data_IF_433691971001
#
_entry.id   IF_433691971001
#
_cell.length_a   1.000
_cell.length_b   1.000
_cell.length_c   1.000
_cell.angle_alpha   90.00
_cell.angle_beta   90.00
_cell.angle_gamma   90.00
#
_symmetry.space_group_name_H-M   'P 1'
#
loop_
_entity.id
_entity.type
_entity.pdbx_description
1 polymer ?
#
# COMPACT_ATOMS: atom_id res chain seq x y z
N UNK A 1 25.49 13.62 -4.80
CA UNK A 1 24.48 12.02 -4.43
C UNK A 1 23.50 11.84 -5.50
N UNK A 2 23.02 11.27 -6.02
CA UNK A 2 22.32 11.88 -6.97
C UNK A 2 20.78 10.48 -6.24
N UNK A 3 20.09 11.34 -5.85
CA UNK A 3 19.05 10.73 -5.60
C UNK A 3 18.80 9.28 -6.35
N UNK A 4 18.58 8.06 -5.49
CA UNK A 4 18.21 6.89 -6.78
C UNK A 4 16.39 6.59 -6.82
N UNK A 5 15.73 5.85 -7.36
CA UNK A 5 14.46 5.68 -7.87
C UNK A 5 13.80 5.32 -6.97
N UNK A 6 14.32 4.53 -6.00
CA UNK A 6 14.25 3.90 -4.36
C UNK A 6 13.56 5.33 -3.62
N UNK A 7 14.29 6.46 -3.39
CA UNK A 7 13.65 7.89 -2.29
C UNK A 7 12.33 8.40 -3.58
N UNK A 8 12.76 8.36 -4.99
CA UNK A 8 11.55 8.80 -5.54
C UNK A 8 10.22 8.02 -5.27
N UNK A 9 9.95 6.60 -5.52
CA UNK A 9 8.85 6.44 -5.29
C UNK A 9 8.34 6.51 -3.76
N UNK A 10 8.87 6.57 -2.97
CA UNK A 10 8.59 7.19 -1.48
C UNK A 10 8.01 8.50 -1.71
N UNK A 11 8.99 9.27 -2.33
CA UNK A 11 8.99 10.89 -2.61
C UNK A 11 7.15 10.91 -3.23
N UNK A 12 7.00 10.22 -4.30
CA UNK A 12 5.78 10.35 -4.77
C UNK A 12 4.67 10.18 -3.86
N UNK A 13 4.67 8.84 -3.19
CA UNK A 13 3.63 8.52 -2.62
C UNK A 13 3.25 9.78 -1.52
N UNK A 14 4.03 10.22 -0.67
CA UNK A 14 4.01 11.17 0.08
C UNK A 14 3.19 12.17 -0.59
N UNK A 15 3.68 12.96 -2.02
CA UNK A 15 3.41 13.86 -2.87
C UNK A 15 2.10 13.44 -2.84
N UNK A 16 2.08 12.26 -3.55
CA UNK A 16 0.67 11.47 -3.84
C UNK A 16 -0.58 11.10 -2.91
N UNK A 17 -0.59 11.34 -1.66
CA UNK A 17 -1.38 11.25 -0.87
C UNK A 17 -1.44 12.78 -0.27
N UNK A 18 -0.61 13.55 0.20
CA UNK A 18 -0.53 15.06 0.45
C UNK A 18 -1.63 15.72 -0.90
N UNK A 19 -1.90 15.11 -1.60
CA UNK A 19 -2.57 16.24 -2.72
C UNK A 19 -3.76 15.34 -2.89
N UNK A 20 -4.52 14.52 -2.39
CA UNK A 20 -5.29 13.62 -2.63
C UNK A 20 -5.10 12.48 -3.71
N UNK A 21 -4.59 12.51 -4.67
CA UNK A 21 -4.21 11.63 -5.79
C UNK A 21 -4.42 10.26 -5.66
N UNK A 22 -3.84 9.61 -4.25
CA UNK A 22 -4.20 8.70 -3.52
C UNK A 22 -4.58 8.77 -1.99
N UNK A 23 -5.73 8.78 -2.03
CA UNK A 23 -6.51 8.67 -1.34
C UNK A 23 -6.33 7.17 -0.13
N UNK A 24 -6.02 7.80 1.13
CA UNK A 24 -6.02 5.64 1.57
C UNK A 24 -7.29 5.30 2.37
N UNK A 25 -7.53 3.87 2.07
CA UNK A 25 -8.53 3.41 2.39
C UNK A 25 -9.68 3.46 1.19
N UNK A 26 -9.47 4.24 0.60
CA UNK A 26 -10.70 4.82 -0.41
C UNK A 26 -10.84 3.58 -1.19
N UNK A 27 -12.21 2.96 -1.64
CA UNK A 27 -12.82 2.06 -2.55
C UNK A 27 -11.66 2.13 -3.89
N UNK A 28 -11.58 2.14 -4.12
CA UNK A 28 -11.06 2.43 -5.57
C UNK A 28 -9.36 2.72 -5.74
N UNK A 29 -8.92 2.84 -4.46
CA UNK A 29 -7.50 3.39 -4.15
C UNK A 29 -6.78 2.04 -3.80
N UNK A 30 -5.75 1.94 -4.49
CA UNK A 30 -4.38 0.80 -4.57
C UNK A 30 -3.57 1.08 -2.89
N UNK A 31 -4.09 2.03 -1.85
CA UNK A 31 -3.22 2.22 -1.00
C UNK A 31 -4.14 2.07 0.30
N UNK A 32 -4.40 0.88 1.41
CA UNK A 32 -5.37 0.92 2.44
C UNK A 32 -4.55 0.75 3.25
N UNK A 33 -5.02 0.59 4.74
CA UNK A 33 -4.71 0.37 6.06
C UNK A 33 -5.18 -1.11 6.41
N UNK A 34 -4.29 -1.63 7.00
CA UNK A 34 -4.38 -3.24 7.32
C UNK A 34 -3.95 -3.50 8.99
N UNK A 35 -4.41 -4.71 9.37
CA UNK A 35 -3.71 -4.96 10.34
C UNK A 35 -2.37 -5.80 10.48
N UNK A 36 -1.29 -4.88 10.48
CA UNK A 36 0.26 -4.95 10.80
C UNK A 36 0.57 -3.20 10.09
N UNK A 37 0.09 -2.63 8.79
CA UNK A 37 0.63 -1.68 8.62
C UNK A 37 -0.25 -0.98 7.29
N UNK A 38 0.80 -0.38 6.33
CA UNK A 38 0.42 -0.17 4.75
C UNK A 38 0.09 -1.22 4.03
N UNK A 39 -0.95 -0.99 3.36
CA UNK A 39 -1.00 -2.49 2.38
C UNK A 39 -1.10 -1.33 0.97
N UNK A 40 0.17 -1.84 -0.04
CA UNK A 40 0.13 -1.53 -1.04
C UNK A 40 -0.11 -2.55 -2.10
N UNK A 41 -1.25 -2.37 -2.69
CA UNK A 41 -1.69 -3.03 -3.79
C UNK A 41 -0.50 -3.20 -5.49
N UNK A 42 -0.49 -4.44 -5.27
CA UNK A 42 0.60 -4.87 -6.52
C UNK A 42 0.11 -5.26 -7.46
N UNK A 43 0.09 -5.10 -8.94
CA UNK A 43 0.65 -3.76 -9.45
C UNK A 43 -0.02 -2.62 -9.64
N UNK A 44 -0.84 -2.22 -8.77
CA UNK A 44 -2.08 -1.18 -8.88
C UNK A 44 -1.21 0.12 -8.90
N UNK A 45 -0.68 0.54 -7.93
CA UNK A 45 -0.05 1.47 -6.91
C UNK A 45 1.54 1.91 -7.30
N UNK A 46 2.18 0.90 -7.96
CA UNK A 46 3.60 0.90 -8.68
C UNK A 46 3.19 1.27 -10.17
N UNK A 47 2.36 0.82 -11.00
CA UNK A 47 1.17 1.67 -12.11
C UNK A 47 1.40 2.74 -11.97
N UNK A 48 0.33 3.26 -11.09
CA UNK A 48 -0.14 4.90 -10.91
C UNK A 48 1.60 5.32 -10.71
N UNK A 49 2.55 5.10 -10.22
CA UNK A 49 3.72 5.73 -10.08
C UNK A 49 4.50 5.84 -10.98
N UNK A 50 4.77 4.80 -12.45
CA UNK A 50 5.73 4.26 -13.19
C UNK A 50 5.02 3.29 -14.51
N UNK A 51 3.82 3.24 -15.13
CA UNK A 51 3.34 2.45 -15.90
C UNK A 51 3.84 1.58 -16.62
N UNK A 52 5.14 1.97 -17.33
CA UNK A 52 5.98 1.27 -18.31
C UNK A 52 7.03 0.77 -17.45
N UNK A 53 7.85 1.21 -16.41
CA UNK A 53 8.77 0.44 -15.27
C UNK A 53 8.05 0.37 -13.94
N UNK A 54 6.78 -0.42 -13.66
CA UNK A 54 6.56 -0.61 -12.97
C UNK A 54 7.23 -1.97 -11.87
N UNK A 55 7.52 -2.64 -12.53
CA UNK A 55 7.85 -3.67 -11.75
C UNK A 55 9.64 -3.56 -11.52
N UNK A 56 10.16 -2.41 -12.16
CA UNK A 56 12.03 -2.19 -11.35
C UNK A 56 11.35 -1.34 -10.65
N UNK A 57 10.07 -0.28 -10.17
CA UNK A 57 9.69 0.60 -9.02
C UNK A 57 9.49 -0.62 -8.08
N UNK A 58 8.78 -1.36 -8.28
CA UNK A 58 8.25 -2.52 -7.21
C UNK A 58 9.79 -3.20 -6.72
N UNK A 59 10.40 -3.97 -7.86
CA UNK A 59 11.94 -4.35 -7.11
C UNK A 59 12.49 -3.47 -6.30
N UNK A 60 12.98 -2.25 -7.05
CA UNK A 60 13.56 -1.35 -5.82
C UNK A 60 12.84 -1.22 -4.62
N UNK A 61 11.62 -0.77 -4.65
CA UNK A 61 10.72 -0.28 -3.02
C UNK A 61 10.98 -1.89 -2.49
N UNK A 62 11.03 -3.07 -2.82
CA UNK A 62 11.30 -4.22 -2.25
C UNK A 62 12.79 -4.36 -1.53
N UNK A 63 13.66 -3.57 -2.16
CA UNK A 63 15.25 -3.55 -2.15
C UNK A 63 15.49 -3.08 -0.75
N UNK A 64 14.69 -1.82 -0.34
CA UNK A 64 14.93 -1.23 0.71
C UNK A 64 14.19 -1.74 1.97
N UNK A 65 13.75 -2.81 2.42
CA UNK A 65 13.52 -4.02 3.10
C UNK A 65 12.88 -3.01 4.15
N UNK A 66 11.92 -2.17 3.72
CA UNK A 66 10.72 -1.26 4.71
C UNK A 66 9.54 -2.33 4.70
N UNK A 67 9.23 -3.37 3.95
CA UNK A 67 8.25 -4.58 4.24
C UNK A 67 8.41 -5.55 4.99
N UNK A 68 7.02 -6.23 5.23
CA UNK A 68 7.11 -7.22 5.88
C UNK A 68 7.60 -8.52 5.35
N UNK A 69 8.24 -9.41 4.83
CA UNK A 69 8.03 -10.93 3.97
C UNK A 69 6.96 -11.48 4.42
N UNK A 70 6.33 -12.23 3.14
CA UNK A 70 5.00 -12.90 3.90
C UNK A 70 5.78 -14.49 4.13
N UNK A 71 4.90 -15.04 5.40
CA UNK A 71 5.31 -15.85 5.72
C UNK A 71 4.88 -17.26 4.87
N UNK A 72 3.88 -17.38 4.44
CA UNK A 72 3.20 -18.38 4.00
C UNK A 72 3.54 -18.40 2.58
N UNK A 73 4.40 -17.58 1.71
CA UNK A 73 5.04 -17.91 0.72
C UNK A 73 5.80 -17.46 0.78
N UNK A 74 7.20 -18.04 0.01
CA UNK A 74 8.38 -17.26 0.02
C UNK A 74 8.42 -15.77 -0.98
N UNK A 75 7.71 -15.42 -0.44
CA UNK A 75 7.65 -14.02 -1.40
C UNK A 75 7.20 -12.94 -0.48
N UNK A 76 7.56 -11.54 -0.94
CA UNK A 76 7.15 -10.09 -0.13
C UNK A 76 5.89 -9.87 -0.57
N UNK A 77 4.65 -10.53 -1.04
CA UNK A 77 3.48 -10.68 -1.48
C UNK A 77 2.25 -10.93 -0.20
N UNK A 78 1.21 -10.14 0.34
CA UNK A 78 0.26 -10.62 1.23
C UNK A 78 -0.88 -10.70 -0.07
N UNK A 79 -1.65 -11.71 0.02
CA UNK A 79 -2.92 -11.75 -0.32
C UNK A 79 -3.99 -10.99 0.83
N UNK A 80 -5.19 -9.82 0.31
CA UNK A 80 -5.95 -9.65 1.02
C UNK A 80 -7.18 -9.55 0.62
N UNK A 81 -8.68 -10.01 1.51
CA UNK A 81 -9.60 -9.79 0.57
C UNK A 81 -9.96 -8.79 0.93
N UNK A 82 -10.63 -7.48 -0.02
CA UNK A 82 -11.51 -6.53 0.19
C UNK A 82 -12.65 -6.74 0.13
N UNK A 83 -13.33 -6.62 1.17
CA UNK A 83 -15.33 -6.40 1.04
C UNK A 83 -15.68 -5.03 -0.36
N UNK A 84 -15.64 -5.64 -1.42
CA UNK A 84 -16.09 -4.35 -2.12
C UNK A 84 -17.80 -4.46 -2.03
N UNK A 85 -17.99 -3.42 -1.45
CA UNK A 85 -19.77 -3.08 -1.61
C UNK A 85 -20.00 -2.59 -3.11
N UNK A 86 -20.39 -2.96 -4.11
CA UNK A 86 -21.35 -2.37 -4.85
C UNK A 86 -22.24 -2.33 -4.65
N UNK A 87 -22.64 -0.80 -5.22
CA UNK A 87 -23.94 -0.21 -5.11
C UNK A 87 -24.84 -1.26 -5.26
N UNK A 88 -25.41 -1.86 -5.14
CA UNK A 88 -26.89 -3.40 -5.44
C UNK A 88 -26.39 -4.28 -4.57
N UNK A 89 -27.14 -5.37 -4.43
CA UNK A 89 -27.13 -6.31 -3.75
C UNK A 89 -26.46 -7.71 -3.48
N UNK A 90 -25.02 -7.60 -3.92
CA UNK A 90 -23.90 -8.56 -4.32
C UNK A 90 -22.51 -8.01 -3.76
N UNK A 91 -22.74 -8.42 -2.50
CA UNK A 91 -20.85 -7.77 -1.77
C UNK A 91 -20.12 -8.71 -2.44
N UNK A 92 -19.25 -8.42 -3.47
CA UNK A 92 -18.11 -9.06 -4.04
C UNK A 92 -16.91 -9.61 -3.06
N UNK A 93 -16.07 -10.44 -2.79
CA UNK A 93 -15.37 -10.37 -2.54
C UNK A 93 -13.97 -10.24 -3.31
N UNK A 94 -13.06 -9.21 -3.39
CA UNK A 94 -12.26 -9.12 -4.32
C UNK A 94 -10.53 -9.71 -3.31
N UNK A 95 -10.24 -10.21 -4.23
CA UNK A 95 -8.91 -11.11 -3.86
C UNK A 95 -7.54 -9.96 -4.30
N UNK A 96 -6.79 -8.94 -3.74
CA UNK A 96 -5.71 -8.09 -3.99
C UNK A 96 -4.73 -8.90 -3.20
N UNK A 97 -3.46 -8.47 -4.29
CA UNK A 97 -2.56 -8.99 -3.89
C UNK A 97 -1.56 -7.94 -4.16
N UNK A 98 -0.43 -7.38 -2.64
CA UNK A 98 0.10 -6.60 -2.68
C UNK A 98 1.39 -6.89 -1.69
N UNK A 99 2.01 -5.63 -0.99
CA UNK A 99 2.85 -5.26 -0.09
C UNK A 99 2.90 -4.77 1.35
N UNK A 100 2.81 -5.05 2.45
CA UNK A 100 2.70 -4.58 3.58
C UNK A 100 3.93 -3.88 4.10
N UNK A 101 3.74 -2.56 4.46
CA UNK A 101 4.53 -1.82 4.74
C UNK A 101 4.42 -2.03 6.77
N UNK A 102 5.00 -2.60 7.45
CA UNK A 102 4.20 -2.68 9.01
C UNK A 102 4.38 -0.92 9.68
N UNK A 103 3.67 -0.74 10.65
CA UNK A 103 3.59 0.37 11.21
C UNK A 103 4.65 0.95 11.82
N UNK A 104 5.69 0.17 12.27
CA UNK A 104 7.16 0.51 12.94
C UNK A 104 7.84 1.18 11.18
N UNK A 105 8.04 0.82 10.67
CA UNK A 105 8.14 1.25 9.18
C UNK A 105 7.84 2.72 8.49
N UNK A 106 6.21 3.06 9.36
CA UNK A 106 5.35 3.75 8.23
C UNK A 106 5.95 5.29 8.62
N UNK A 107 6.47 5.25 9.77
CA UNK A 107 6.96 6.61 10.01
C UNK A 107 8.30 7.21 9.05
N UNK A 108 8.65 6.24 8.17
CA UNK A 108 10.20 6.02 7.22
C UNK A 108 9.23 6.72 6.00
N UNK A 109 8.09 6.23 5.66
CA UNK A 109 7.15 5.72 4.47
C UNK A 109 6.66 7.21 4.71
N UNK A 110 5.90 7.45 4.91
CA UNK A 110 4.56 8.88 5.41
C UNK A 110 4.75 9.50 6.60
N UNK A 111 5.76 10.04 7.01
CA UNK A 111 6.24 10.57 8.35
C UNK A 111 5.06 11.48 8.81
N UNK A 112 3.97 12.03 7.46
CA UNK A 112 2.49 13.38 8.10
C UNK A 112 1.48 12.66 7.94
N UNK A 113 1.43 10.83 8.25
CA UNK A 113 0.28 10.62 7.96
C UNK A 113 -0.53 10.95 9.11
N UNK A 114 -1.89 10.88 9.08
CA UNK A 114 -2.76 11.56 9.84
C UNK A 114 -2.85 10.32 10.91
N UNK A 115 -2.63 10.31 12.48
CA UNK A 115 -2.54 9.78 13.50
C UNK A 115 -3.88 9.17 13.44
N UNK A 116 -4.95 10.11 12.93
CA UNK A 116 -6.18 9.11 13.35
C UNK A 116 -6.46 8.34 12.52
N UNK A 117 -5.78 8.03 11.12
CA UNK A 117 -5.88 6.90 10.27
C UNK A 117 -5.09 5.85 10.68
N UNK A 118 -3.81 6.07 11.93
CA UNK A 118 -3.26 4.92 12.41
C UNK A 118 -3.66 4.78 13.28
N UNK A 119 -4.47 5.43 14.34
CA UNK A 119 -5.27 4.57 15.27
C UNK A 119 -6.68 3.87 15.32
N UNK A 120 -7.12 4.20 14.06
CA UNK A 120 -8.19 2.85 13.54
C UNK A 120 -7.38 1.80 13.83
N UNK A 121 -7.10 0.93 14.63
CA UNK A 121 -7.44 -0.87 14.42
C UNK A 121 -9.13 -0.74 14.03
N UNK A 122 -9.26 -1.25 12.81
CA UNK A 122 -10.62 -1.21 12.00
C UNK A 122 -10.59 -2.95 12.81
N UNK A 123 -11.97 -2.42 13.15
CA UNK A 123 -12.54 -3.51 13.92
C UNK A 123 -12.06 -4.63 13.20
N UNK A 124 -12.01 -5.45 13.45
CA UNK A 124 -12.25 -7.01 12.68
C UNK A 124 -13.29 -7.33 12.48
N UNK A 125 -13.76 -7.48 11.11
CA UNK A 125 -14.99 -8.18 10.31
C UNK A 125 -16.01 -8.10 11.69
N UNK A 126 -17.36 -7.72 11.48
CA UNK A 126 -18.82 -8.42 11.18
C UNK A 126 -18.44 -9.04 9.71
#
# INVERSE_FOLDING_TARGET
MGQTIDETFISWLQGAVANDTVVIGAHDSPVHLDKGGLFLESPAVFKMYMPNRWLDAQHEFLSLGLHTRCPVEKGNFHGRHLNATKHGTLSVRVHKVGVVIPFHNLEKVLPNLPAHLVRNEVPQWA
#
